data_IF_978341443731
#
_entry.id   IF_978341443731
#
_cell.length_a   1.000
_cell.length_b   1.000
_cell.length_c   1.000
_cell.angle_alpha   90.00
_cell.angle_beta   90.00
_cell.angle_gamma   90.00
#
_symmetry.space_group_name_H-M   'P 1'
#
loop_
_entity.id
_entity.type
_entity.pdbx_description
1 polymer ?
#
# COMPACT_ATOMS: atom_id res chain seq x y z
N UNK A 1 -13.76 -5.98 15.45
CA UNK A 1 -12.33 -6.58 15.34
C UNK A 1 -11.88 -7.22 16.98
N UNK A 2 -11.29 -7.86 17.41
CA UNK A 2 -10.52 -8.13 18.29
C UNK A 2 -9.77 -8.31 18.89
N UNK A 3 -9.51 -7.43 20.09
CA UNK A 3 -7.88 -7.02 20.70
C UNK A 3 -7.55 -7.66 21.74
N UNK A 4 -5.97 -7.81 21.25
CA UNK A 4 -5.15 -8.69 22.04
C UNK A 4 -4.36 -8.03 22.92
N UNK A 5 -4.23 -8.31 24.73
CA UNK A 5 -3.13 -7.71 25.71
C UNK A 5 -1.82 -8.33 24.75
N UNK A 6 -0.68 -6.94 24.44
CA UNK A 6 0.18 -7.07 24.30
C UNK A 6 1.41 -6.10 25.17
N UNK A 7 2.49 -6.72 25.56
CA UNK A 7 3.13 -6.15 26.25
C UNK A 7 4.42 -6.07 25.68
N UNK A 8 5.01 -4.56 25.18
CA UNK A 8 5.86 -3.60 24.76
C UNK A 8 6.89 -3.31 25.59
N UNK A 9 7.92 -3.18 25.28
CA UNK A 9 8.95 -2.43 26.09
C UNK A 9 9.38 -1.40 25.23
N UNK A 10 9.29 -0.03 25.88
CA UNK A 10 9.73 1.39 25.09
C UNK A 10 10.99 2.05 26.18
N UNK A 11 11.32 2.57 25.32
CA UNK A 11 12.18 3.63 26.00
C UNK A 11 11.36 4.63 27.21
N UNK A 12 12.41 4.83 28.04
CA UNK A 12 11.37 5.69 28.75
C UNK A 12 11.09 7.27 28.52
N UNK A 13 11.72 7.49 27.19
CA UNK A 13 11.62 8.81 26.77
C UNK A 13 10.05 9.23 25.77
N UNK A 14 9.68 7.36 25.07
CA UNK A 14 9.04 7.62 24.20
C UNK A 14 7.31 7.38 25.19
N UNK A 15 7.72 6.73 26.22
CA UNK A 15 6.52 6.13 27.07
C UNK A 15 5.99 7.69 27.50
N UNK A 16 7.39 8.57 28.05
CA UNK A 16 6.37 9.72 28.42
C UNK A 16 5.94 10.39 27.32
N UNK A 17 6.44 10.73 26.17
CA UNK A 17 5.76 11.26 24.92
C UNK A 17 4.62 10.70 24.66
N UNK A 18 4.23 9.79 24.92
CA UNK A 18 3.07 9.16 24.47
C UNK A 18 2.09 9.45 25.82
N UNK A 19 2.71 9.21 26.60
CA UNK A 19 1.51 10.00 27.94
C UNK A 19 1.32 11.02 27.52
N UNK A 20 1.81 12.27 27.59
CA UNK A 20 1.93 13.07 27.28
C UNK A 20 0.62 13.84 26.11
N UNK A 21 1.20 12.90 24.79
CA UNK A 21 -0.37 12.68 24.09
C UNK A 21 -1.43 12.41 24.25
N UNK A 22 -1.71 11.60 24.76
CA UNK A 22 -2.64 10.74 25.67
C UNK A 22 -3.38 11.52 26.53
N UNK A 23 -2.77 12.84 27.19
CA UNK A 23 -3.33 13.03 28.13
C UNK A 23 -3.86 14.85 27.30
N UNK A 24 -3.13 15.44 26.39
CA UNK A 24 -3.52 16.13 25.41
C UNK A 24 -4.78 15.61 24.66
N UNK A 25 -4.75 14.88 23.96
CA UNK A 25 -6.38 14.48 22.94
C UNK A 25 -7.35 14.22 24.31
N UNK A 26 -6.97 13.29 24.99
CA UNK A 26 -7.82 12.60 26.30
C UNK A 26 -8.29 11.62 25.74
N UNK A 27 -7.40 10.51 25.24
CA UNK A 27 -6.90 9.70 24.64
C UNK A 27 -6.19 8.32 24.78
N UNK A 28 -6.21 6.85 24.86
CA UNK A 28 -5.99 5.76 25.35
C UNK A 28 -4.55 5.86 25.42
N UNK A 29 -3.10 5.67 25.92
CA UNK A 29 -1.89 5.37 25.12
C UNK A 29 -1.76 4.07 24.01
N UNK A 30 -3.38 2.79 24.27
CA UNK A 30 -3.22 2.19 23.43
C UNK A 30 -3.73 2.43 22.60
N UNK A 31 -4.61 2.87 21.94
CA UNK A 31 -5.40 3.69 21.14
C UNK A 31 -4.05 4.45 20.46
N UNK A 32 -3.71 5.80 20.87
CA UNK A 32 -2.60 6.46 19.87
C UNK A 32 -1.39 5.52 19.88
N UNK A 33 -1.45 3.96 20.16
CA UNK A 33 -0.22 3.24 19.54
C UNK A 33 -0.96 2.15 18.97
N UNK A 34 -2.25 1.64 18.42
CA UNK A 34 -2.90 1.49 17.69
C UNK A 34 -2.87 2.48 16.21
N UNK A 35 -3.01 3.28 15.97
CA UNK A 35 -3.07 4.15 15.51
C UNK A 35 -1.89 4.38 14.85
N UNK A 36 -1.22 4.44 15.03
CA UNK A 36 0.47 5.17 15.07
C UNK A 36 1.31 3.37 14.23
N UNK A 37 0.57 2.00 15.11
CA UNK A 37 1.25 0.86 14.03
C UNK A 37 0.06 0.84 12.99
N UNK A 38 -1.14 1.36 12.90
CA UNK A 38 -1.90 1.13 11.83
C UNK A 38 -1.54 1.97 10.43
N UNK A 39 -1.03 3.39 10.91
CA UNK A 39 0.29 4.12 9.63
C UNK A 39 0.93 3.31 9.15
N UNK A 40 2.07 2.69 9.86
CA UNK A 40 3.13 2.30 9.55
C UNK A 40 3.27 0.74 9.06
N UNK A 41 1.84 0.12 8.77
CA UNK A 41 1.55 -1.10 8.41
C UNK A 41 1.14 -0.63 7.18
N UNK A 42 0.31 0.72 6.90
CA UNK A 42 -0.06 1.11 5.67
C UNK A 42 0.93 1.45 5.24
N UNK A 43 1.57 2.37 5.56
CA UNK A 43 3.25 2.67 4.67
C UNK A 43 4.03 1.72 4.17
N UNK A 44 4.11 0.55 4.94
CA UNK A 44 5.01 -0.74 4.80
C UNK A 44 4.10 -1.52 3.17
N UNK A 45 2.61 -1.76 3.61
CA UNK A 45 1.97 -2.09 2.71
C UNK A 45 2.25 -1.07 1.08
N UNK A 46 1.86 -0.29 1.06
CA UNK A 46 2.21 1.18 0.05
C UNK A 46 3.64 0.67 -0.41
N UNK A 47 4.52 0.69 -0.08
CA UNK A 47 6.37 0.56 -0.22
C UNK A 47 6.01 -0.64 -0.73
N UNK A 48 5.53 -1.75 -0.20
CA UNK A 48 5.72 -2.72 -1.30
C UNK A 48 5.11 -3.38 -2.22
N UNK A 49 3.78 -2.29 -2.76
CA UNK A 49 3.01 -2.54 -3.67
C UNK A 49 3.79 -1.94 -5.03
N UNK A 50 4.74 -0.81 -4.37
CA UNK A 50 5.74 0.51 -5.15
C UNK A 50 6.38 -0.41 -5.83
N UNK A 51 7.18 -0.99 -5.14
CA UNK A 51 8.00 -1.75 -5.16
C UNK A 51 8.21 -3.28 -6.12
N UNK A 52 6.96 -3.94 -6.27
CA UNK A 52 6.14 -4.88 -7.12
C UNK A 52 5.59 -3.99 -8.48
N UNK A 53 4.95 -3.01 -8.52
CA UNK A 53 5.17 -2.13 -9.36
C UNK A 53 5.96 -1.65 -10.41
N UNK A 54 6.75 -1.67 -9.68
CA UNK A 54 8.23 -1.48 -10.56
C UNK A 54 8.78 -2.64 -11.14
N UNK A 55 8.85 -3.53 -10.39
CA UNK A 55 9.06 -4.86 -10.99
C UNK A 55 8.36 -5.54 -12.41
N UNK A 56 7.24 -4.95 -12.05
CA UNK A 56 6.19 -5.57 -13.07
C UNK A 56 6.39 -4.70 -14.43
N UNK A 57 6.53 -3.22 -14.26
CA UNK A 57 7.22 -2.40 -15.28
C UNK A 57 7.97 -2.98 -15.86
N UNK A 58 9.05 -3.21 -15.16
CA UNK A 58 10.37 -3.69 -15.78
C UNK A 58 10.21 -4.85 -16.65
N UNK A 59 9.60 -5.57 -16.30
CA UNK A 59 9.10 -6.96 -17.18
C UNK A 59 8.01 -6.65 -18.43
N UNK A 60 7.50 -5.57 -18.31
CA UNK A 60 6.43 -5.10 -18.92
C UNK A 60 6.97 -4.58 -20.09
N UNK A 61 7.90 -3.86 -20.23
CA UNK A 61 8.68 -2.62 -20.57
C UNK A 61 10.06 -3.91 -21.61
N UNK A 62 9.83 -4.82 -20.85
CA UNK A 62 11.10 -5.84 -21.44
C UNK A 62 10.68 -7.03 -22.10
N UNK A 63 10.08 -7.38 -22.18
CA UNK A 63 8.88 -8.31 -22.76
C UNK A 63 8.31 -8.12 -24.26
N UNK A 64 8.43 -7.74 -25.11
CA UNK A 64 7.12 -7.51 -25.91
C UNK A 64 5.88 -8.02 -26.13
N UNK A 65 6.12 -9.54 -25.97
CA UNK A 65 5.05 -10.10 -25.67
C UNK A 65 3.63 -9.49 -24.93
N UNK A 66 4.11 -9.31 -24.21
CA UNK A 66 3.15 -8.61 -23.03
C UNK A 66 2.57 -7.30 -23.83
N UNK A 67 3.17 -6.42 -24.34
CA UNK A 67 2.92 -5.40 -25.44
C UNK A 67 2.50 -5.96 -26.44
N UNK A 68 2.40 -7.29 -27.14
CA UNK A 68 1.73 -7.43 -28.60
C UNK A 68 0.42 -6.84 -28.83
N UNK A 69 -0.82 -6.79 -27.56
CA UNK A 69 -1.97 -6.53 -28.07
C UNK A 69 -2.49 -5.05 -27.34
N UNK A 70 -1.26 -4.34 -27.21
CA UNK A 70 -1.59 -2.78 -27.00
C UNK A 70 -0.98 -2.36 -28.29
N UNK A 71 -0.24 -2.41 -29.08
CA UNK A 71 0.05 -2.42 -30.33
C UNK A 71 -1.10 -2.58 -32.01
N UNK A 72 -1.86 -3.29 -31.33
CA UNK A 72 -3.41 -3.21 -32.22
C UNK A 72 -4.16 -2.43 -31.89
N UNK A 73 -4.05 -1.54 -33.46
CA UNK A 73 -4.81 -0.25 -33.32
C UNK A 73 -6.08 -0.62 -33.30
N UNK A 74 -7.31 -0.29 -32.70
CA UNK A 74 -8.89 -0.55 -32.67
C UNK A 74 -9.29 -0.24 -34.20
N UNK A 75 -9.41 -0.03 -34.70
CA UNK A 75 -9.72 0.29 -35.71
C UNK A 75 -9.78 -0.85 -37.20
N UNK A 76 -8.46 -1.46 -36.96
CA UNK A 76 -8.73 -2.80 -38.08
C UNK A 76 -9.35 -3.79 -37.49
N UNK A 77 -9.77 -3.71 -36.13
CA UNK A 77 -10.82 -4.77 -36.10
C UNK A 77 -12.56 -4.60 -36.67
N UNK A 78 -12.94 -2.87 -36.92
CA UNK A 78 -14.13 -2.36 -37.23
C UNK A 78 -14.04 -2.67 -39.12
N UNK A 79 -13.26 -2.89 -39.95
CA UNK A 79 -13.58 -3.15 -41.24
C UNK A 79 -13.47 -4.63 -42.10
N UNK A 80 -13.09 -5.76 -40.91
CA UNK A 80 -13.18 -7.35 -41.39
C UNK A 80 -14.61 -7.70 -41.91
N UNK A 81 -16.03 -7.24 -41.67
CA UNK A 81 -16.77 -7.55 -41.74
C UNK A 81 -17.77 -6.87 -43.05
N UNK A 82 -16.97 -6.22 -44.26
CA UNK A 82 -17.85 -5.35 -45.03
C UNK A 82 -17.23 -6.81 -46.48
N UNK A 83 -17.54 -8.34 -46.62
CA UNK A 83 -17.24 -8.42 -47.71
C UNK A 83 -18.56 -9.73 -47.40
N UNK A 84 -20.32 -9.06 -48.38
CA UNK A 84 -21.37 -10.05 -48.36
C UNK A 84 -21.65 -9.51 -49.50
#
# INVERSE_FOLDING_TARGET
MELQRTQILLEKSQHQILTLIAEEENRSISEIVREMIERELRFRQRRRMLLAARELQADYNANPDLTEFTDLDADDFLFEDEEL
#
